data_IF_506557673978
#
_entry.id   IF_506557673978
#
_cell.length_a   1.000
_cell.length_b   1.000
_cell.length_c   1.000
_cell.angle_alpha   90.00
_cell.angle_beta   90.00
_cell.angle_gamma   90.00
#
_symmetry.space_group_name_H-M   'P 1'
#
loop_
_entity.id
_entity.type
_entity.pdbx_description
1 polymer ?
#
# COMPACT_ATOMS: atom_id res chain seq x y z
N UNK A 1 -4.63 3.69 22.26
CA UNK A 1 -3.27 3.40 22.05
C UNK A 1 -2.70 4.99 21.03
N UNK A 2 -1.88 5.70 21.64
CA UNK A 2 -1.33 7.20 21.09
C UNK A 2 -1.23 7.01 20.03
N UNK A 3 -1.42 8.07 19.24
CA UNK A 3 -1.18 8.51 17.89
C UNK A 3 0.50 8.32 17.58
N UNK A 4 1.18 8.24 18.80
CA UNK A 4 3.04 8.14 18.37
C UNK A 4 3.52 6.87 18.88
N UNK A 5 2.76 6.31 19.22
CA UNK A 5 2.64 4.93 19.50
C UNK A 5 2.96 3.92 18.56
N UNK A 6 1.66 4.30 17.86
CA UNK A 6 1.21 3.65 16.45
C UNK A 6 2.39 3.98 14.93
N UNK A 7 2.89 5.51 15.25
CA UNK A 7 3.66 6.05 14.38
C UNK A 7 5.13 4.86 14.49
N UNK A 8 5.33 4.83 15.68
CA UNK A 8 6.90 4.42 16.33
C UNK A 8 6.65 2.47 15.82
N UNK A 9 5.70 1.90 15.88
CA UNK A 9 5.05 0.60 15.39
C UNK A 9 5.06 0.12 14.14
N UNK A 10 4.45 1.15 13.49
CA UNK A 10 4.66 1.32 11.57
C UNK A 10 6.35 1.28 11.04
N UNK A 11 6.96 2.54 11.68
CA UNK A 11 8.61 2.71 11.60
C UNK A 11 9.18 1.73 11.72
N UNK A 12 9.24 0.83 12.99
CA UNK A 12 9.67 0.07 13.32
C UNK A 12 9.57 -1.32 12.18
N UNK A 13 8.00 -1.81 12.10
CA UNK A 13 7.82 -2.49 11.00
C UNK A 13 8.51 -2.40 9.66
N UNK A 14 8.63 -0.87 9.08
CA UNK A 14 9.42 -0.86 7.98
C UNK A 14 10.74 -0.81 7.95
N UNK A 15 11.67 -0.17 9.33
CA UNK A 15 13.25 -0.44 9.55
C UNK A 15 13.34 -2.08 9.85
N UNK A 16 12.76 -2.66 10.14
CA UNK A 16 12.66 -4.20 10.33
C UNK A 16 12.86 -4.81 8.82
N UNK A 17 12.08 -4.20 8.00
CA UNK A 17 11.56 -5.11 6.68
C UNK A 17 12.42 -4.81 5.56
N UNK A 18 13.31 -3.39 6.37
CA UNK A 18 14.17 -2.85 5.18
C UNK A 18 15.49 -3.43 5.17
N UNK A 19 15.90 -3.30 6.97
CA UNK A 19 17.59 -3.93 7.07
C UNK A 19 17.06 -5.61 7.01
N UNK A 20 15.86 -6.23 7.00
CA UNK A 20 15.98 -7.75 6.52
C UNK A 20 16.27 -7.79 5.28
N UNK A 21 15.66 -7.24 4.16
CA UNK A 21 15.74 -7.16 2.82
C UNK A 21 17.46 -7.00 2.28
N UNK A 22 17.78 -5.54 3.20
CA UNK A 22 19.10 -5.06 2.90
C UNK A 22 20.30 -5.90 2.85
N UNK A 23 19.93 -6.31 4.42
CA UNK A 23 21.32 -8.32 4.92
C UNK A 23 20.97 -8.68 3.97
N UNK A 24 20.38 -9.78 3.92
CA UNK A 24 20.12 -10.40 3.02
C UNK A 24 21.21 -9.95 1.78
N UNK A 25 20.58 -9.16 0.80
CA UNK A 25 21.01 -8.16 -0.26
C UNK A 25 22.43 -8.44 -0.29
N UNK A 26 23.10 -7.21 0.60
CA UNK A 26 24.82 -7.35 0.71
C UNK A 26 25.32 -7.99 0.72
N UNK A 27 24.88 -9.38 1.82
CA UNK A 27 25.57 -10.71 2.35
C UNK A 27 25.73 -11.36 0.89
N UNK A 28 24.91 -11.36 0.32
CA UNK A 28 24.61 -12.05 -0.87
C UNK A 28 24.84 -11.62 -2.83
N UNK A 29 25.34 -10.52 -2.35
CA UNK A 29 25.31 -9.79 -3.76
C UNK A 29 26.20 -10.35 -4.73
N UNK A 30 27.34 -10.48 -4.24
CA UNK A 30 28.09 -11.21 -5.34
C UNK A 30 28.08 -12.26 -6.05
N UNK A 31 27.00 -13.17 -5.18
CA UNK A 31 25.99 -14.02 -6.02
C UNK A 31 25.31 -14.21 -6.50
N UNK A 32 24.41 -13.16 -6.03
CA UNK A 32 23.01 -12.74 -7.04
C UNK A 32 23.38 -12.07 -8.24
N UNK A 33 24.54 -11.32 -8.31
CA UNK A 33 25.22 -10.56 -9.70
C UNK A 33 26.34 -11.79 -10.58
N UNK A 34 26.07 -13.10 -10.30
CA UNK A 34 27.04 -14.12 -11.30
C UNK A 34 26.12 -14.61 -12.37
N UNK A 35 26.38 -14.60 -13.11
CA UNK A 35 25.63 -15.47 -14.40
C UNK A 35 25.57 -16.72 -13.80
N UNK A 36 24.10 -17.60 -14.32
CA UNK A 36 23.80 -18.64 -13.78
C UNK A 36 24.73 -20.12 -13.64
N UNK A 37 25.43 -19.81 -14.73
CA UNK A 37 26.17 -20.96 -15.04
C UNK A 37 27.26 -21.30 -14.48
N UNK A 38 27.89 -19.61 -13.62
CA UNK A 38 29.13 -19.33 -12.66
C UNK A 38 28.88 -19.58 -11.69
N UNK A 39 27.65 -19.65 -10.95
CA UNK A 39 27.19 -19.68 -9.74
C UNK A 39 27.47 -20.52 -8.85
N UNK A 40 27.61 -22.01 -9.60
CA UNK A 40 28.24 -23.30 -8.91
C UNK A 40 29.42 -23.46 -8.01
N UNK A 41 30.23 -22.31 -8.91
CA UNK A 41 31.65 -22.48 -8.08
C UNK A 41 32.04 -20.92 -7.60
N UNK A 42 30.93 -20.21 -7.14
CA UNK A 42 30.57 -19.34 -5.68
C UNK A 42 30.79 -20.57 -4.75
N UNK A 43 32.13 -19.53 -3.63
CA UNK A 43 32.36 -20.44 -2.25
C UNK A 43 30.99 -20.69 -1.63
N UNK A 44 29.94 -19.56 -1.63
CA UNK A 44 28.75 -19.67 -0.81
C UNK A 44 27.51 -20.88 -1.51
N UNK A 45 27.52 -21.42 -2.79
CA UNK A 45 26.74 -22.00 -3.63
C UNK A 45 26.02 -22.78 -2.69
N UNK A 46 26.09 -24.00 -1.86
CA UNK A 46 25.83 -25.09 -0.79
C UNK A 46 24.91 -24.19 -0.21
N UNK A 47 24.98 -23.13 0.44
CA UNK A 47 24.21 -22.47 1.31
C UNK A 47 23.49 -21.78 0.37
N UNK A 48 23.28 -21.21 -0.83
CA UNK A 48 22.28 -19.69 -1.27
C UNK A 48 22.05 -20.32 -2.04
N UNK A 49 21.97 -21.47 -3.00
CA UNK A 49 21.39 -21.70 -4.15
C UNK A 49 19.56 -22.22 -3.29
N UNK A 50 18.90 -22.16 -4.23
CA UNK A 50 17.36 -22.70 -4.33
C UNK A 50 17.14 -23.64 -2.61
N UNK A 51 17.90 -25.09 -2.95
CA UNK A 51 17.78 -26.03 -1.81
C UNK A 51 18.95 -25.74 -0.81
N UNK A 52 19.79 -24.74 -1.03
CA UNK A 52 20.75 -24.50 0.25
C UNK A 52 19.94 -24.08 1.72
N UNK A 53 20.54 -24.35 2.69
CA UNK A 53 19.82 -23.55 4.48
C UNK A 53 19.48 -22.39 4.20
N UNK A 54 20.02 -21.45 3.44
CA UNK A 54 19.84 -19.95 4.04
C UNK A 54 18.36 -19.27 3.08
N UNK A 55 19.09 -19.65 1.63
CA UNK A 55 17.82 -19.94 0.58
C UNK A 55 16.24 -20.56 0.79
N UNK A 56 16.67 -21.83 1.23
CA UNK A 56 15.25 -22.30 1.32
C UNK A 56 14.47 -21.96 2.83
N UNK A 57 15.59 -21.67 4.21
CA UNK A 57 14.82 -20.88 4.96
C UNK A 57 14.12 -19.82 4.50
N UNK A 58 14.29 -18.79 3.81
CA UNK A 58 13.97 -17.89 3.32
C UNK A 58 12.47 -17.85 2.83
N UNK A 59 12.52 -19.29 1.89
CA UNK A 59 11.13 -20.12 1.25
C UNK A 59 10.15 -20.23 2.15
N UNK A 60 11.10 -21.17 3.52
CA UNK A 60 9.86 -21.11 4.42
C UNK A 60 9.58 -20.27 5.49
N UNK A 61 10.47 -19.64 5.97
CA UNK A 61 9.94 -18.11 6.37
C UNK A 61 8.79 -17.16 5.98
N UNK A 62 9.47 -17.26 4.24
CA UNK A 62 8.33 -16.21 3.67
C UNK A 62 7.24 -16.25 3.31
N UNK A 63 7.00 -18.06 3.38
CA UNK A 63 5.73 -18.82 3.31
C UNK A 63 5.01 -18.70 4.59
N UNK A 64 5.73 -19.02 5.75
CA UNK A 64 4.86 -18.78 7.00
C UNK A 64 4.23 -17.66 7.05
N UNK A 65 5.36 -16.06 6.68
CA UNK A 65 4.71 -14.96 7.13
C UNK A 65 3.50 -14.94 6.37
N UNK A 66 3.46 -15.12 5.12
CA UNK A 66 2.24 -14.89 4.03
C UNK A 66 0.75 -15.65 4.91
N UNK A 67 0.93 -16.75 4.97
CA UNK A 67 0.56 -17.74 5.64
C UNK A 67 -0.44 -17.12 6.89
N UNK A 68 0.62 -17.08 7.87
CA UNK A 68 -0.01 -16.19 9.05
C UNK A 68 -0.77 -14.45 8.87
N UNK A 69 -0.01 -13.99 7.91
CA UNK A 69 -1.25 -12.58 7.44
C UNK A 69 -1.92 -13.09 6.76
N UNK A 70 -2.10 -13.47 6.29
CA UNK A 70 -3.40 -14.39 5.40
C UNK A 70 -4.48 -14.67 6.69
N UNK A 71 -4.07 -15.64 7.31
CA UNK A 71 -5.09 -16.36 8.07
C UNK A 71 -5.60 -15.20 9.55
N UNK A 72 -3.93 -14.10 9.75
CA UNK A 72 -4.88 -13.78 11.23
C UNK A 72 -5.55 -12.60 10.62
N UNK A 73 -5.79 -11.84 9.26
CA UNK A 73 -6.53 -10.53 8.75
C UNK A 73 -7.73 -11.57 8.63
N UNK A 74 -7.96 -12.73 8.03
CA UNK A 74 -9.04 -13.22 7.43
C UNK A 74 -9.90 -13.93 8.59
N UNK A 75 -8.95 -14.68 9.72
CA UNK A 75 -9.51 -14.93 11.17
C UNK A 75 -10.48 -13.70 11.36
N UNK A 76 -9.47 -12.60 11.91
CA UNK A 76 -9.96 -11.17 12.78
C UNK A 76 -10.97 -10.33 11.75
N UNK A 77 -11.26 -10.55 10.43
CA UNK A 77 -12.28 -10.53 10.04
C UNK A 77 -13.88 -11.17 9.73
N UNK A 78 -13.35 -12.22 10.07
CA UNK A 78 -14.65 -13.08 9.48
C UNK A 78 -15.29 -13.83 10.72
N UNK A 79 -14.16 -13.65 12.02
CA UNK A 79 -14.92 -14.47 12.97
C UNK A 79 -15.24 -13.74 13.84
N UNK A 80 -16.65 -13.66 14.49
CA UNK A 80 -17.30 -12.83 15.60
C UNK A 80 -16.65 -13.02 16.86
N UNK A 81 -16.02 -14.00 17.71
CA UNK A 81 -15.21 -14.31 18.56
C UNK A 81 -13.92 -13.43 18.22
N UNK A 82 -13.27 -13.03 17.64
CA UNK A 82 -12.43 -12.39 17.59
C UNK A 82 -12.50 -11.18 17.15
N UNK A 83 -13.76 -10.74 17.21
CA UNK A 83 -14.97 -9.51 16.67
C UNK A 83 -14.21 -8.12 18.07
N UNK A 84 -13.99 -8.69 18.63
CA UNK A 84 -12.99 -7.71 20.58
C UNK A 84 -11.63 -7.36 20.43
N UNK A 85 -11.32 -7.96 19.38
CA UNK A 85 -9.13 -8.07 19.86
C UNK A 85 -8.96 -7.34 18.85
N UNK A 86 -8.43 -5.77 19.31
CA UNK A 86 -8.02 -5.25 18.71
C UNK A 86 -8.81 -4.00 17.64
N UNK A 87 -8.08 -3.37 17.27
CA UNK A 87 -8.65 -2.40 16.19
C UNK A 87 -8.49 -3.37 14.82
N UNK A 88 -9.35 -3.47 13.82
CA UNK A 88 -8.96 -3.85 12.39
C UNK A 88 -8.74 -3.66 11.29
N UNK A 89 -7.60 -2.24 11.97
CA UNK A 89 -6.30 -1.32 11.26
C UNK A 89 -5.08 -1.85 11.11
N UNK A 90 -4.78 -2.23 12.59
CA UNK A 90 -3.48 -2.86 12.96
C UNK A 90 -3.42 -4.25 12.43
N UNK A 91 -4.52 -5.05 12.16
CA UNK A 91 -4.71 -6.49 11.51
C UNK A 91 -4.01 -6.13 10.32
N UNK A 92 -4.96 -5.18 9.12
CA UNK A 92 -4.76 -4.74 8.15
C UNK A 92 -3.61 -4.26 7.58
N UNK A 93 -2.74 -3.46 8.93
CA UNK A 93 -0.97 -3.69 8.57
C UNK A 93 -0.26 -4.42 8.75
N UNK A 94 -0.63 -5.20 9.79
CA UNK A 94 0.61 -6.42 9.71
C UNK A 94 -0.07 -7.36 8.59
N UNK A 95 -0.85 -7.29 8.09
CA UNK A 95 -0.85 -8.35 7.47
C UNK A 95 -0.18 -7.63 6.14
N UNK A 96 -0.42 -7.02 5.91
CA UNK A 96 0.60 -5.77 4.64
C UNK A 96 1.61 -6.50 4.96
N UNK A 97 2.81 -6.14 6.04
CA UNK A 97 3.78 -6.25 5.92
C UNK A 97 4.32 -7.43 5.98
N UNK A 98 3.42 -8.37 6.64
CA UNK A 98 3.83 -10.11 6.66
C UNK A 98 3.90 -10.49 4.69
N UNK A 99 2.57 -9.38 4.06
CA UNK A 99 2.22 -10.19 2.36
C UNK A 99 3.41 -8.92 1.93
N UNK A 100 3.94 -8.15 2.47
CA UNK A 100 5.14 -7.68 1.47
C UNK A 100 6.38 -7.86 1.27
N UNK A 101 6.83 -8.44 2.89
CA UNK A 101 8.40 -9.14 2.94
C UNK A 101 8.45 -10.05 2.81
N UNK A 102 7.28 -11.30 3.15
CA UNK A 102 7.26 -12.92 2.71
C UNK A 102 7.55 -12.92 1.56
N UNK A 103 6.53 -12.70 0.17
CA UNK A 103 7.18 -12.74 -0.83
C UNK A 103 8.38 -11.69 -1.31
N UNK A 104 9.47 -10.87 -0.96
CA UNK A 104 10.42 -10.48 -0.78
C UNK A 104 11.45 -11.45 -0.71
N UNK A 105 11.30 -12.57 0.80
CA UNK A 105 12.19 -13.32 1.05
C UNK A 105 11.80 -14.81 0.09
N UNK A 106 10.77 -15.24 0.00
CA UNK A 106 10.21 -15.98 -1.36
C UNK A 106 11.12 -15.61 -2.48
N UNK A 107 11.23 -13.97 -3.01
CA UNK A 107 12.52 -14.01 -3.71
C UNK A 107 13.62 -13.90 -4.33
N UNK A 108 14.52 -14.20 -2.50
CA UNK A 108 15.36 -14.52 -2.26
C UNK A 108 15.73 -16.06 -1.95
N UNK A 109 14.64 -17.10 -2.08
CA UNK A 109 14.37 -18.39 -2.33
C UNK A 109 14.49 -18.59 -3.82
N UNK A 110 14.17 -18.23 -4.46
CA UNK A 110 14.34 -18.44 -5.86
C UNK A 110 15.68 -18.18 -6.38
N UNK A 111 16.89 -17.61 -5.68
CA UNK A 111 17.89 -16.85 -6.54
C UNK A 111 17.79 -15.85 -7.50
N UNK A 112 16.80 -15.43 -7.82
CA UNK A 112 16.54 -14.81 -8.94
C UNK A 112 15.94 -15.86 -10.09
N UNK A 113 16.12 -17.17 -10.29
CA UNK A 113 16.22 -17.99 -10.71
C UNK A 113 14.47 -18.07 -11.42
N UNK A 114 14.15 -18.08 -12.43
CA UNK A 114 11.86 -18.19 -12.88
C UNK A 114 12.62 -18.76 -13.98
N UNK A 115 12.02 -20.20 -13.50
CA UNK A 115 12.06 -21.69 -14.61
C UNK A 115 11.00 -22.26 -14.65
N UNK A 116 10.31 -22.66 -15.62
CA UNK A 116 9.26 -24.06 -15.56
C UNK A 116 7.84 -23.76 -14.75
N UNK A 117 7.28 -24.52 -14.43
CA UNK A 117 5.91 -24.09 -13.74
C UNK A 117 6.02 -23.40 -12.39
N UNK A 118 6.90 -23.36 -11.75
CA UNK A 118 7.67 -22.54 -10.83
C UNK A 118 7.79 -20.62 -10.73
N UNK A 119 7.72 -20.40 -12.23
CA UNK A 119 7.77 -19.20 -12.27
C UNK A 119 6.16 -18.80 -12.24
N UNK A 120 5.20 -19.83 -12.89
CA UNK A 120 3.61 -19.25 -12.30
C UNK A 120 3.84 -18.81 -11.41
N UNK A 121 3.91 -19.71 -10.10
CA UNK A 121 3.75 -19.49 -8.70
C UNK A 121 4.30 -18.08 -8.35
N UNK A 122 5.51 -18.25 -8.60
CA UNK A 122 6.35 -16.63 -8.08
C UNK A 122 5.14 -15.54 -9.07
N UNK A 123 4.88 -15.57 -10.27
CA UNK A 123 4.54 -14.38 -10.64
C UNK A 123 2.97 -14.42 -10.53
N UNK A 124 2.22 -15.20 -9.89
CA UNK A 124 0.95 -15.77 -9.40
C UNK A 124 1.28 -14.40 -7.80
N UNK A 125 2.32 -15.06 -7.00
CA UNK A 125 2.20 -14.52 -5.93
C UNK A 125 3.14 -13.06 -5.71
N UNK A 126 3.34 -12.03 -6.70
CA UNK A 126 4.07 -11.28 -7.07
C UNK A 126 3.06 -10.26 -7.62
N UNK A 127 2.31 -10.98 -8.45
CA UNK A 127 0.93 -10.72 -9.25
C UNK A 127 0.00 -10.00 -7.80
N UNK A 128 -0.63 -11.00 -7.17
CA UNK A 128 -0.90 -10.64 -5.51
C UNK A 128 -0.53 -9.64 -4.62
N UNK A 129 0.86 -9.24 -4.49
CA UNK A 129 1.26 -8.78 -3.24
C UNK A 129 1.27 -7.70 -3.43
N UNK A 130 1.88 -7.48 -5.43
CA UNK A 130 1.69 -6.16 -6.07
C UNK A 130 0.30 -4.99 -5.77
N UNK A 131 -0.66 -6.33 -6.45
CA UNK A 131 -2.49 -5.82 -6.52
C UNK A 131 -2.83 -5.67 -4.74
N UNK A 132 -2.02 -6.08 -3.52
CA UNK A 132 -2.44 -5.71 -2.35
C UNK A 132 -1.70 -4.13 -2.11
N UNK A 133 -0.80 -3.82 -2.71
CA UNK A 133 -0.24 -2.01 -2.80
C UNK A 133 -1.52 -1.50 -3.46
N UNK A 134 -1.89 -1.64 -4.58
CA UNK A 134 -3.35 -0.73 -4.71
C UNK A 134 -4.58 -1.02 -4.18
N UNK A 135 -4.85 -2.04 -3.77
CA UNK A 135 -5.75 -2.23 -2.61
C UNK A 135 -5.72 -1.07 -1.57
N UNK A 136 -4.51 -1.21 -0.80
CA UNK A 136 -4.58 -0.08 0.07
C UNK A 136 -4.60 1.02 -0.35
N UNK A 137 -4.16 1.53 -1.21
CA UNK A 137 -4.22 2.94 -1.97
C UNK A 137 -5.43 2.76 -1.74
N UNK A 138 -5.93 1.88 -2.32
CA UNK A 138 -8.06 2.61 -2.79
C UNK A 138 -8.58 2.60 -1.16
N UNK A 139 -8.27 1.79 -0.32
CA UNK A 139 -8.49 1.44 1.00
C UNK A 139 -8.81 2.79 1.61
N UNK A 140 -7.17 3.83 1.68
CA UNK A 140 -6.79 4.64 2.40
C UNK A 140 -7.79 6.07 1.37
N UNK A 141 -7.84 5.97 0.34
CA UNK A 141 -8.82 7.07 -0.60
C UNK A 141 -10.50 6.99 -0.07
N UNK A 142 -10.98 5.56 0.32
CA UNK A 142 -12.48 5.87 0.75
C UNK A 142 -12.57 6.62 2.20
N UNK A 143 -12.99 7.45 2.12
CA UNK A 143 -13.27 8.03 3.64
C UNK A 143 -14.12 7.08 4.72
N UNK A 144 -13.24 7.63 5.97
CA UNK A 144 -14.07 6.44 7.00
C UNK A 144 -13.95 7.19 8.66
N UNK A 145 -15.09 6.72 9.39
CA UNK A 145 -15.35 7.42 10.16
C UNK A 145 -14.12 6.88 11.60
N UNK A 146 -14.38 7.85 12.28
CA UNK A 146 -13.46 7.30 13.62
C UNK A 146 -13.12 6.20 14.12
N UNK A 147 -14.49 5.32 13.83
CA UNK A 147 -14.63 4.01 14.44
C UNK A 147 -14.38 2.82 12.68
N UNK A 148 -14.10 3.18 11.84
CA UNK A 148 -13.91 2.51 10.75
C UNK A 148 -14.89 2.63 9.87
N UNK A 149 -15.98 2.84 10.09
CA UNK A 149 -17.26 3.08 9.33
C UNK A 149 -17.21 3.83 8.63
N UNK A 150 -18.32 3.33 6.98
CA UNK A 150 -18.14 4.68 5.92
C UNK A 150 -18.49 5.78 6.28
N UNK A 151 -18.02 7.23 6.36
CA UNK A 151 -18.63 8.14 6.55
C UNK A 151 -20.12 8.33 5.90
N UNK A 152 -21.12 9.23 6.46
CA UNK A 152 -22.09 9.60 5.36
C UNK A 152 -22.11 10.48 4.77
N UNK A 153 -22.16 10.21 3.12
CA UNK A 153 -21.91 11.27 2.14
C UNK A 153 -22.10 12.86 2.43
N UNK A 154 -23.25 13.04 3.00
CA UNK A 154 -23.62 13.95 3.92
C UNK A 154 -22.76 14.77 5.03
N UNK A 155 -22.01 13.53 6.10
CA UNK A 155 -21.04 14.51 6.68
C UNK A 155 -20.51 15.01 6.24
N UNK A 156 -19.99 13.88 5.34
CA UNK A 156 -18.17 14.68 3.98
C UNK A 156 -19.07 15.87 3.63
N UNK A 157 -20.03 16.17 3.09
CA UNK A 157 -20.35 17.21 2.59
C UNK A 157 -20.61 18.35 3.30
N UNK A 158 -20.98 18.08 4.88
CA UNK A 158 -21.36 19.14 5.43
C UNK A 158 -19.60 19.88 6.08
N UNK A 159 -18.87 18.82 6.59
CA UNK A 159 -17.46 19.34 6.31
C UNK A 159 -16.73 19.77 5.51
N UNK A 160 -16.90 19.59 4.19
CA UNK A 160 -16.79 19.97 3.01
C UNK A 160 -17.40 21.57 2.85
N UNK A 161 -18.63 21.93 3.38
CA UNK A 161 -19.00 23.18 3.53
C UNK A 161 -18.53 24.06 4.74
N UNK A 162 -18.40 23.34 6.15
CA UNK A 162 -17.71 24.15 6.60
C UNK A 162 -16.41 24.63 6.21
N UNK A 163 -15.69 23.96 5.79
CA UNK A 163 -14.26 24.73 4.91
C UNK A 163 -14.65 25.57 4.27
N UNK A 164 -15.77 25.61 3.41
CA UNK A 164 -16.05 26.50 2.84
C UNK A 164 -15.93 28.13 3.34
N UNK A 165 -16.76 27.99 4.02
CA UNK A 165 -17.43 28.98 5.01
C UNK A 165 -16.30 29.57 5.65
N UNK A 166 -15.36 28.59 6.44
CA UNK A 166 -14.25 29.05 6.91
C UNK A 166 -13.02 29.91 5.91
N UNK A 167 -13.06 29.47 4.79
CA UNK A 167 -12.22 29.90 3.62
C UNK A 167 -12.33 31.64 3.39
N UNK A 168 -14.31 31.76 3.18
CA UNK A 168 -14.70 32.87 2.66
C UNK A 168 -15.21 33.91 4.08
N UNK A 169 -15.05 33.54 5.15
CA UNK A 169 -15.55 34.28 6.02
C UNK A 169 -14.67 34.56 7.41
N UNK A 170 -13.59 33.71 7.23
CA UNK A 170 -12.03 33.81 8.14
C UNK A 170 -10.81 34.58 7.28
N UNK A 171 -11.20 33.98 5.70
CA UNK A 171 -9.99 34.63 5.15
C UNK A 171 -10.32 35.72 3.82
N UNK A 172 -11.58 35.93 3.54
CA UNK A 172 -12.30 36.76 2.67
C UNK A 172 -12.05 36.25 1.00
N UNK A 173 -12.08 34.89 1.23
CA UNK A 173 -12.01 34.62 -0.44
C UNK A 173 -13.46 34.97 -1.24
N UNK A 174 -13.19 35.31 -2.41
CA UNK A 174 -14.51 35.46 -3.03
C UNK A 174 -14.64 34.11 -4.14
N UNK A 175 -16.10 34.12 -4.13
CA UNK A 175 -16.23 32.97 -4.90
C UNK A 175 -15.41 32.84 -6.10
N UNK A 176 -15.26 33.52 -6.84
CA UNK A 176 -14.26 33.14 -8.10
C UNK A 176 -12.80 32.52 -7.71
N UNK A 177 -12.82 32.89 -6.45
CA UNK A 177 -11.32 32.44 -5.89
C UNK A 177 -11.47 31.02 -5.64
N UNK A 178 -12.67 31.00 -4.47
CA UNK A 178 -13.11 29.54 -3.90
C UNK A 178 -13.18 28.60 -5.83
N UNK A 179 -13.49 29.31 -7.05
CA UNK A 179 -13.89 28.47 -7.71
C UNK A 179 -12.65 28.01 -8.76
N UNK A 180 -11.54 28.88 -8.24
CA UNK A 180 -10.28 28.56 -9.01
C UNK A 180 -9.57 27.32 -7.87
N UNK A 181 -9.83 27.36 -6.86
CA UNK A 181 -9.42 26.08 -5.65
C UNK A 181 -10.45 24.72 -5.94
N UNK A 182 -11.87 25.33 -6.26
CA UNK A 182 -12.23 24.24 -6.55
C UNK A 182 -12.54 23.27 -7.82
N UNK A 183 -11.66 24.26 -8.94
CA UNK A 183 -11.25 23.38 -9.88
C UNK A 183 -9.84 22.76 -10.08
N UNK A 184 -9.14 22.75 -9.08
CA UNK A 184 -7.80 21.75 -8.64
C UNK A 184 -8.40 20.16 -7.84
N UNK A 185 -10.03 20.38 -7.83
CA UNK A 185 -10.25 19.18 -6.67
C UNK A 185 -10.64 18.28 -8.12
N UNK A 186 -11.11 18.67 -9.40
CA UNK A 186 -11.79 17.87 -10.37
C UNK A 186 -10.83 17.95 -11.61
N UNK A 187 -10.41 16.65 -12.43
CA UNK A 187 -9.55 16.69 -13.51
C UNK A 187 -10.08 17.51 -14.76
N UNK A 188 -9.53 17.39 -15.41
CA UNK A 188 -9.86 19.11 -16.68
C UNK A 188 -10.05 18.07 -18.04
N UNK A 189 -10.34 16.76 -17.95
CA UNK A 189 -10.34 15.87 -18.66
C UNK A 189 -11.30 14.48 -18.48
N UNK A 190 -12.75 14.07 -18.60
CA UNK A 190 -13.16 12.96 -18.05
C UNK A 190 -12.18 11.70 -18.06
N UNK A 191 -12.37 11.23 -16.90
CA UNK A 191 -11.27 9.88 -16.10
C UNK A 191 -11.31 8.68 -16.51
N UNK A 192 -11.44 8.19 -17.43
CA UNK A 192 -12.15 6.79 -17.79
C UNK A 192 -10.86 6.32 -17.17
N UNK A 193 -10.00 5.64 -16.67
CA UNK A 193 -9.38 4.62 -16.07
C UNK A 193 -9.25 5.20 -14.86
N UNK A 194 -8.60 3.51 -13.87
CA UNK A 194 -8.57 3.57 -12.32
C UNK A 194 -6.93 4.28 -12.84
N UNK A 195 -6.29 3.84 -13.64
CA UNK A 195 -5.11 4.34 -13.52
C UNK A 195 -4.85 6.02 -13.31
N UNK A 196 -5.56 6.47 -14.41
CA UNK A 196 -5.76 7.76 -14.63
C UNK A 196 -5.69 8.64 -13.55
N UNK A 197 -6.67 7.82 -12.91
CA UNK A 197 -7.78 8.53 -11.54
C UNK A 197 -6.16 8.84 -10.36
N UNK A 198 -5.67 7.29 -10.54
CA UNK A 198 -4.68 6.64 -9.37
C UNK A 198 -3.59 8.39 -9.56
N UNK A 199 -3.06 8.42 -10.63
CA UNK A 199 -2.16 9.16 -10.90
C UNK A 199 -2.09 10.40 -11.01
N UNK A 200 -3.61 10.52 -10.76
CA UNK A 200 -4.39 12.23 -11.00
C UNK A 200 -4.48 12.60 -9.34
N UNK A 201 -5.13 11.49 -8.35
CA UNK A 201 -4.58 11.96 -6.86
C UNK A 201 -3.42 11.94 -6.29
N UNK A 202 -2.15 11.29 -6.58
CA UNK A 202 -1.12 11.08 -6.50
C UNK A 202 -0.16 12.24 -6.96
N UNK A 203 -0.06 12.83 -8.22
CA UNK A 203 0.44 13.79 -8.95
C UNK A 203 -0.44 15.33 -8.01
N UNK A 204 -1.41 15.29 -8.13
CA UNK A 204 -2.33 16.28 -7.58
C UNK A 204 -1.86 16.53 -5.98
N UNK A 205 -1.96 15.83 -5.02
CA UNK A 205 -1.24 16.07 -3.76
C UNK A 205 0.13 16.27 -3.62
N UNK A 206 0.71 15.71 -4.66
CA UNK A 206 2.46 16.10 -4.48
C UNK A 206 2.53 17.59 -5.29
N UNK A 207 1.77 17.73 -6.02
CA UNK A 207 1.82 18.93 -6.60
C UNK A 207 0.91 20.35 -6.17
N UNK A 208 -0.07 19.96 -5.47
CA UNK A 208 -0.73 20.84 -5.01
C UNK A 208 -0.68 21.94 -3.58
N UNK A 209 0.08 21.65 -3.02
CA UNK A 209 0.73 22.82 -1.82
C UNK A 209 1.59 24.10 -2.75
N UNK A 210 2.32 23.51 -3.83
CA UNK A 210 2.83 24.66 -4.94
C UNK A 210 1.87 25.14 -5.37
N UNK A 211 1.25 24.77 -5.97
CA UNK A 211 -0.14 25.51 -6.90
C UNK A 211 -0.98 26.22 -6.30
N UNK A 212 -0.84 25.76 -5.13
CA UNK A 212 -2.17 26.67 -4.03
C UNK A 212 -1.26 28.19 -3.60
N UNK A 213 0.09 27.87 -2.77
CA UNK A 213 0.53 29.03 -2.78
C UNK A 213 1.40 29.98 -3.81
N UNK A 214 1.37 29.68 -5.36
CA UNK A 214 0.70 30.38 -6.25
C UNK A 214 -0.15 31.05 -6.66
N UNK A 215 -1.67 30.63 -6.31
CA UNK A 215 -2.79 30.94 -6.34
C UNK A 215 -2.62 32.34 -5.62
N UNK A 216 -2.69 31.90 -4.13
CA UNK A 216 -2.67 32.77 -2.80
C UNK A 216 -1.87 33.60 -2.94
N UNK A 217 -0.94 33.46 -3.43
CA UNK A 217 0.28 34.68 -3.72
C UNK A 217 0.23 35.29 -4.75
N UNK A 218 -0.62 35.02 -5.48
CA UNK A 218 -0.99 35.84 -6.80
C UNK A 218 -2.46 37.04 -6.45
N UNK A 219 -3.18 36.15 -5.49
CA UNK A 219 -4.43 36.56 -5.18
C UNK A 219 -4.51 37.37 -3.64
N UNK A 220 -3.29 37.50 -3.19
CA UNK A 220 -3.15 38.13 -2.55
C UNK A 220 -1.60 39.20 -2.34
N UNK A 221 -1.59 39.82 -3.45
CA UNK A 221 -0.84 40.56 -3.69
C UNK A 221 -0.81 42.24 -2.94
N UNK A 222 -0.59 42.19 -1.78
CA UNK A 222 -0.66 42.97 -0.61
C UNK A 222 -1.39 42.87 0.59
N UNK A 223 -0.68 43.03 1.52
CA UNK A 223 -0.11 42.37 2.85
C UNK A 223 -0.99 41.80 3.64
N UNK A 224 -1.01 40.18 3.22
CA UNK A 224 -0.91 39.12 3.73
C UNK A 224 -0.31 38.33 4.78
N UNK A 225 -0.18 38.55 6.48
CA UNK A 225 0.75 37.53 6.56
C UNK A 225 1.60 36.37 6.45
N UNK A 226 2.40 36.04 6.28
CA UNK A 226 3.10 34.47 6.18
C UNK A 226 2.33 33.51 6.54
N UNK A 227 1.82 33.84 8.24
CA UNK A 227 1.30 32.59 9.07
C UNK A 227 -0.25 32.84 8.53
N UNK A 228 -0.83 33.50 7.87
CA UNK A 228 -2.20 33.29 7.90
C UNK A 228 -2.32 32.72 6.07
N UNK A 229 -1.40 33.30 5.51
CA UNK A 229 -1.09 32.42 3.92
C UNK A 229 -1.01 30.94 4.01
N UNK A 230 -0.18 30.21 5.04
CA UNK A 230 -0.03 29.20 5.70
C UNK A 230 -1.20 28.24 5.82
N UNK A 231 -1.98 29.02 6.95
CA UNK A 231 -3.41 28.31 7.36
C UNK A 231 -4.68 28.36 6.11
N UNK A 232 -4.33 29.20 4.98
CA UNK A 232 -5.15 29.22 4.13
C UNK A 232 -4.73 28.23 2.97
N UNK A 233 -3.86 27.56 2.75
CA UNK A 233 -2.90 26.51 1.60
C UNK A 233 -3.25 25.87 2.68
N UNK A 234 -3.29 25.69 3.73
CA UNK A 234 -3.78 24.20 4.59
C UNK A 234 -5.06 23.98 4.24
N UNK A 235 -5.85 24.88 4.78
CA UNK A 235 -7.63 24.77 4.59
C UNK A 235 -8.04 24.32 3.32
N UNK A 236 -7.46 25.19 2.18
CA UNK A 236 -7.54 24.72 1.01
C UNK A 236 -7.24 23.30 0.40
N UNK A 237 -5.98 23.17 0.75
CA UNK A 237 -5.55 21.71 0.28
C UNK A 237 -6.39 20.99 1.22
N UNK A 238 -7.05 20.72 2.21
CA UNK A 238 -7.82 19.64 3.10
C UNK A 238 -9.21 20.10 2.22
N UNK A 239 -9.86 20.64 2.15
CA UNK A 239 -11.03 20.87 1.15
C UNK A 239 -11.09 20.37 -0.19
N UNK A 240 -10.06 20.82 -0.82
CA UNK A 240 -9.42 19.81 -2.14
C UNK A 240 -9.59 18.62 -1.94
N UNK A 241 -8.70 17.81 -1.31
CA UNK A 241 -8.73 16.43 -0.98
C UNK A 241 -9.99 15.70 -0.78
N UNK A 242 -10.81 16.54 0.15
CA UNK A 242 -12.19 16.51 0.76
C UNK A 242 -12.94 16.17 -0.47
N UNK A 243 -13.44 17.13 -1.48
CA UNK A 243 -14.48 17.69 -2.88
C UNK A 243 -14.15 16.31 -3.59
N UNK A 244 -12.82 15.97 -3.35
CA UNK A 244 -12.28 15.06 -4.66
C UNK A 244 -12.52 13.94 -4.28
N UNK A 245 -12.30 13.37 -2.94
CA UNK A 245 -12.82 12.36 -2.52
C UNK A 245 -14.27 11.96 -2.52
N UNK A 246 -15.05 13.28 -2.37
CA UNK A 246 -16.57 13.30 -2.55
C UNK A 246 -16.78 12.52 -3.90
N UNK A 247 -16.54 13.21 -4.94
CA UNK A 247 -16.59 13.42 -6.27
C UNK A 247 -16.46 11.78 -7.01
N UNK A 248 -15.11 11.14 -6.47
CA UNK A 248 -14.51 10.14 -6.70
C UNK A 248 -15.40 8.91 -5.94
N UNK A 249 -16.10 8.90 -4.72
CA UNK A 249 -16.46 8.36 -4.04
C UNK A 249 -17.14 6.66 -4.82
N UNK A 250 -18.04 7.43 -5.09
CA UNK A 250 -18.49 5.65 -6.31
C UNK A 250 -17.28 5.25 -7.20
N UNK A 251 -16.93 5.69 -8.20
CA UNK A 251 -15.84 4.85 -8.63
C UNK A 251 -14.38 4.34 -7.70
N UNK A 252 -14.47 4.99 -6.57
CA UNK A 252 -13.36 3.87 -5.74
C UNK A 252 -14.36 2.88 -5.28
N UNK A 253 -15.54 3.09 -4.88
CA UNK A 253 -16.16 1.90 -4.38
C UNK A 253 -16.24 0.99 -5.07
N UNK A 254 -16.70 1.15 -6.59
CA UNK A 254 -16.60 0.45 -7.63
C UNK A 254 -15.25 -0.69 -8.13
N UNK A 255 -13.68 0.47 -7.92
CA UNK A 255 -13.19 -0.04 -8.62
C UNK A 255 -12.39 -1.01 -6.82
N UNK A 256 -12.31 -0.54 -5.40
CA UNK A 256 -12.31 -1.68 -4.12
C UNK A 256 -13.27 -2.76 -4.55
N UNK A 257 -14.32 -2.84 -5.05
CA UNK A 257 -14.92 -3.85 -5.13
C UNK A 257 -14.50 -4.92 -5.95
N UNK A 258 -14.33 -4.50 -7.04
CA UNK A 258 -13.38 -5.33 -8.15
C UNK A 258 -12.02 -5.56 -8.07
N UNK A 259 -11.34 -4.90 -7.18
CA UNK A 259 -10.10 -5.19 -6.70
C UNK A 259 -10.08 -6.49 -5.59
N UNK A 260 -11.05 -6.81 -4.96
CA UNK A 260 -11.50 -7.72 -3.38
C UNK A 260 -12.03 -8.56 -4.21
N UNK A 261 -12.68 -8.75 -5.09
CA UNK A 261 -13.27 -9.53 -6.17
C UNK A 261 -11.82 -9.81 -6.92
N UNK A 262 -11.06 -9.74 -8.05
CA UNK A 262 -10.04 -10.26 -8.03
C UNK A 262 -9.08 -11.07 -7.08
N UNK A 263 -8.65 -9.92 -6.25
CA UNK A 263 -7.27 -10.04 -5.38
C UNK A 263 -7.42 -11.61 -4.69
N UNK A 264 -9.15 -11.60 -4.37
CA UNK A 264 -8.87 -13.05 -3.37
C UNK A 264 -9.05 -14.33 -4.03
N UNK A 265 -9.79 -14.43 -5.21
CA UNK A 265 -9.60 -15.91 -5.94
C UNK A 265 -7.96 -15.96 -6.07
N UNK A 266 -7.06 -14.92 -6.71
CA UNK A 266 -5.84 -14.94 -6.80
C UNK A 266 -5.01 -15.63 -5.95
N UNK A 267 -5.23 -14.77 -4.67
CA UNK A 267 -4.55 -15.78 -3.31
C UNK A 267 -5.39 -17.01 -3.12
N UNK A 268 -6.18 -17.49 -3.08
CA UNK A 268 -6.45 -18.72 -3.39
C UNK A 268 -5.56 -20.05 -4.38
N UNK A 269 -5.83 -19.47 -5.60
CA UNK A 269 -5.00 -19.93 -6.35
C UNK A 269 -3.42 -20.29 -5.83
N UNK A 270 -2.86 -19.24 -5.78
CA UNK A 270 -1.44 -18.78 -5.46
C UNK A 270 -1.43 -19.79 -4.21
N UNK A 271 -2.01 -19.40 -2.97
CA UNK A 271 -2.11 -21.13 -2.32
C UNK A 271 -1.55 -22.38 -3.08
N UNK A 272 -2.65 -22.83 -3.46
CA UNK A 272 -3.15 -23.91 -4.04
C UNK A 272 -1.94 -24.48 -4.84
N UNK A 273 -0.92 -23.30 -6.12
CA UNK A 273 0.18 -23.69 -6.57
C UNK A 273 1.03 -23.64 -5.86
N UNK A 274 1.22 -23.05 -4.34
CA UNK A 274 2.37 -23.09 -3.66
C UNK A 274 1.94 -24.76 -2.83
N UNK A 275 1.14 -24.65 -2.44
CA UNK A 275 0.99 -26.32 -1.62
C UNK A 275 1.59 -27.61 -3.01
N UNK A 276 1.06 -27.64 -4.18
CA UNK A 276 1.51 -28.12 -5.52
C UNK A 276 3.00 -28.09 -5.31
N UNK A 277 3.63 -26.80 -5.28
CA UNK A 277 5.21 -27.02 -5.28
C UNK A 277 5.68 -27.17 -3.91
N UNK A 278 5.51 -26.99 -2.84
CA UNK A 278 5.80 -27.58 -1.86
C UNK A 278 5.58 -29.64 -1.86
N UNK A 279 4.71 -29.92 -2.15
CA UNK A 279 4.30 -31.21 -2.53
C UNK A 279 5.34 -31.81 -2.88
N UNK A 280 5.60 -31.29 -4.25
CA UNK A 280 6.71 -31.97 -5.30
C UNK A 280 7.83 -31.74 -4.92
N UNK A 281 8.19 -30.63 -4.41
CA UNK A 281 9.67 -30.50 -3.57
C UNK A 281 10.01 -31.62 -2.66
N UNK A 282 9.18 -31.75 -1.88
CA UNK A 282 9.34 -32.60 -0.61
C UNK A 282 9.52 -34.26 -1.40
N UNK A 283 8.71 -34.51 -2.02
CA UNK A 283 8.34 -35.83 -2.89
C UNK A 283 10.28 -36.07 -3.66
N UNK A 284 10.69 -34.98 -4.41
CA UNK A 284 11.61 -35.26 -4.79
C UNK A 284 12.83 -35.19 -3.97
N UNK A 285 12.60 -34.54 -2.38
CA UNK A 285 13.62 -34.89 -1.13
C UNK A 285 14.23 -33.77 -0.86
N UNK A 286 13.80 -32.67 -1.43
CA UNK A 286 13.92 -31.38 -0.91
C UNK A 286 13.30 -30.68 0.00
N UNK A 287 14.49 -31.01 1.03
CA UNK A 287 13.74 -30.62 2.44
C UNK A 287 15.11 -29.65 3.08
N UNK A 288 14.20 -28.88 4.09
CA UNK A 288 15.55 -28.12 5.00
C UNK A 288 16.51 -28.64 5.41
N UNK A 289 16.14 -29.53 6.59
CA UNK A 289 16.90 -29.63 7.78
C UNK A 289 16.65 -31.13 8.10
N UNK A 290 16.01 -32.21 7.16
CA UNK A 290 15.97 -33.78 7.83
C UNK A 290 15.45 -33.86 6.18
#
# INVERSE_FOLDING_TARGET
MDTSIHRFFILFLIVVGVLAVFTILVRNYDYYALPDEERPYHERYDQVKPSGVESHGYGIIGTAMITIGVITYSTRKRVKAFGQIGKIRYFLEFHIFLCLLGPLLVLYHTTFKFGGIVAVSFWSMAAVASSGIVGRYLYVQIPKGIQGDELDIRELEEHNRILKETLSHQFGLDDIDLKKIDSLAVPRKGTASLFTLLLFFIIGDLTMRSRLRRIITHLHARSVDAAIARNVVRIAAERIRLTRRIQFLEQLKGYFHYWHVIHLPFTFIMFIILAVHIAVAVLFGYTWIF
#
